data_IF_547198098762
#
_entry.id   IF_547198098762
#
_cell.length_a   1.000
_cell.length_b   1.000
_cell.length_c   1.000
_cell.angle_alpha   90.00
_cell.angle_beta   90.00
_cell.angle_gamma   90.00
#
_symmetry.space_group_name_H-M   'P 1'
#
loop_
_entity.id
_entity.type
_entity.pdbx_description
1 polymer ?
#
# COMPACT_ATOMS: atom_id res chain seq x y z
N UNK A 1 -16.98 8.57 14.21
CA UNK A 1 -18.02 7.35 13.79
C UNK A 1 -16.50 7.00 12.45
N UNK A 2 -16.57 5.33 12.70
CA UNK A 2 -15.51 4.81 11.90
C UNK A 2 -16.17 4.82 10.23
N UNK A 3 -15.30 4.64 9.10
CA UNK A 3 -15.71 4.57 7.90
C UNK A 3 -17.28 3.45 7.49
N UNK A 4 -17.13 3.25 8.29
CA UNK A 4 -18.56 2.04 8.23
C UNK A 4 -19.85 2.14 8.97
N UNK A 5 -19.96 3.65 9.24
CA UNK A 5 -20.95 4.05 10.32
C UNK A 5 -21.05 3.77 11.87
N UNK A 6 -20.20 2.56 12.21
CA UNK A 6 -20.08 2.04 13.62
C UNK A 6 -19.65 3.22 14.03
N UNK A 7 -19.49 3.46 15.73
CA UNK A 7 -19.19 4.10 16.71
C UNK A 7 -17.60 3.77 17.37
N UNK A 8 -16.35 4.25 16.97
CA UNK A 8 -15.27 4.15 17.64
C UNK A 8 -14.79 3.30 18.66
N UNK A 9 -15.95 3.69 19.49
CA UNK A 9 -15.54 3.38 21.05
C UNK A 9 -15.68 1.34 21.16
N UNK A 10 -16.51 0.94 19.98
CA UNK A 10 -16.39 -0.60 19.78
C UNK A 10 -14.90 -1.28 19.58
N UNK A 11 -14.31 -0.32 18.99
CA UNK A 11 -12.99 -0.77 18.97
C UNK A 11 -12.17 -0.67 20.41
N UNK A 12 -12.68 -0.10 21.11
CA UNK A 12 -11.74 0.38 22.71
C UNK A 12 -10.98 -1.05 23.54
N UNK A 13 -11.52 -2.25 23.42
CA UNK A 13 -10.81 -3.26 24.24
C UNK A 13 -9.34 -4.08 23.24
N UNK A 14 -9.63 -3.26 22.11
CA UNK A 14 -8.42 -3.71 21.13
C UNK A 14 -7.54 -3.00 20.63
N UNK A 15 -7.82 -1.52 20.64
CA UNK A 15 -6.91 -0.34 19.67
C UNK A 15 -5.77 -0.89 20.37
N UNK A 16 -4.98 -0.82 19.47
CA UNK A 16 -3.36 -0.61 19.80
C UNK A 16 -2.70 0.72 19.12
N UNK A 17 -3.08 1.26 18.63
CA UNK A 17 -2.77 2.77 17.65
C UNK A 17 -4.14 3.60 17.17
N UNK A 18 -3.88 4.93 17.48
CA UNK A 18 -4.59 5.74 16.58
C UNK A 18 -3.95 7.44 15.60
N UNK A 19 -3.21 7.00 14.81
CA UNK A 19 -2.41 7.85 13.85
C UNK A 19 -2.68 8.53 13.61
N UNK A 20 -3.05 10.20 13.59
CA UNK A 20 -3.58 11.08 13.22
C UNK A 20 -2.38 11.47 11.15
N UNK A 21 -3.52 11.46 10.37
CA UNK A 21 -2.15 11.76 8.66
C UNK A 21 -1.99 13.32 9.00
N UNK A 22 -0.55 13.66 9.31
CA UNK A 22 -0.01 14.82 8.89
C UNK A 22 0.38 15.37 8.22
N UNK A 23 0.67 16.97 8.25
CA UNK A 23 0.97 17.17 6.82
C UNK A 23 2.36 17.88 7.05
N UNK A 24 2.78 18.30 5.87
CA UNK A 24 4.23 19.39 6.01
C UNK A 24 5.15 20.07 6.83
N UNK A 25 3.83 20.85 7.92
CA UNK A 25 4.08 21.65 8.97
C UNK A 25 5.65 21.37 10.02
N UNK A 26 4.84 20.36 10.79
CA UNK A 26 6.22 19.91 11.38
C UNK A 26 7.11 19.93 11.03
N UNK A 27 7.32 18.87 9.77
CA UNK A 27 8.42 19.14 9.02
C UNK A 27 9.76 20.21 8.62
N UNK A 28 8.75 21.31 7.91
CA UNK A 28 9.05 22.71 7.72
C UNK A 28 9.69 23.60 8.73
N UNK A 29 8.54 22.95 10.15
CA UNK A 29 9.41 23.56 11.51
C UNK A 29 10.59 22.61 11.90
N UNK A 30 10.88 21.51 11.65
CA UNK A 30 11.92 20.84 12.41
C UNK A 30 13.42 21.08 11.08
N UNK A 31 13.46 21.63 9.69
CA UNK A 31 13.92 22.01 8.87
C UNK A 31 14.43 23.10 8.83
N UNK A 32 13.22 24.14 9.55
CA UNK A 32 13.43 25.36 9.96
C UNK A 32 14.67 25.78 11.01
N UNK A 33 14.33 25.00 11.94
CA UNK A 33 15.25 24.48 13.62
C UNK A 33 16.68 23.75 13.18
N UNK A 34 17.22 23.88 12.19
CA UNK A 34 18.37 23.52 11.17
C UNK A 34 18.61 21.67 11.44
N UNK A 35 17.23 21.21 11.28
CA UNK A 35 17.70 19.77 11.27
C UNK A 35 17.86 19.06 9.96
N UNK A 36 19.12 18.48 10.32
CA UNK A 36 19.67 17.70 9.20
C UNK A 36 18.97 16.48 8.26
N UNK A 37 18.38 15.84 9.58
CA UNK A 37 17.73 14.61 9.43
C UNK A 37 16.21 14.76 9.87
N UNK A 38 15.31 14.38 9.70
CA UNK A 38 13.49 14.43 9.92
C UNK A 38 13.25 13.19 10.36
N UNK A 39 12.80 12.60 11.36
CA UNK A 39 12.47 11.26 11.27
C UNK A 39 10.58 11.62 11.89
N UNK A 40 9.94 11.35 11.29
CA UNK A 40 8.71 12.06 10.97
C UNK A 40 7.55 10.18 11.21
N UNK A 41 6.70 10.52 12.47
CA UNK A 41 5.62 8.83 12.58
C UNK A 41 4.75 9.34 11.39
N UNK A 42 3.38 9.62 11.81
CA UNK A 42 2.39 9.15 10.36
C UNK A 42 2.40 10.73 9.68
N UNK A 43 2.82 11.16 8.52
CA UNK A 43 2.56 11.69 7.62
C UNK A 43 2.19 11.32 6.57
N UNK A 44 1.32 12.62 5.63
CA UNK A 44 1.10 12.00 4.06
C UNK A 44 2.29 12.13 3.20
N UNK A 45 2.63 11.20 2.41
CA UNK A 45 3.34 10.73 1.65
C UNK A 45 4.22 11.70 0.63
N UNK A 46 2.93 12.80 0.06
CA UNK A 46 3.49 13.86 -0.60
C UNK A 46 4.35 14.97 0.66
N UNK A 47 3.83 14.84 1.61
CA UNK A 47 4.51 15.83 2.69
C UNK A 47 6.10 15.79 2.79
N UNK A 48 6.47 14.33 2.33
CA UNK A 48 8.01 14.50 2.56
C UNK A 48 8.86 14.71 1.51
N UNK A 49 7.92 15.34 0.72
CA UNK A 49 8.86 15.90 -0.74
C UNK A 49 8.33 17.35 -0.52
N UNK A 50 7.02 17.77 -0.49
CA UNK A 50 6.46 19.03 0.33
C UNK A 50 7.30 19.62 0.93
N UNK A 51 7.60 19.39 2.37
CA UNK A 51 7.97 19.79 3.26
C UNK A 51 9.37 20.81 2.53
N UNK A 52 10.75 20.21 2.52
CA UNK A 52 11.83 20.78 1.78
C UNK A 52 11.82 21.56 0.43
N UNK A 53 10.37 21.62 -0.14
CA UNK A 53 10.72 22.53 -1.34
C UNK A 53 9.66 23.87 -0.71
N UNK A 54 8.72 23.27 0.04
CA UNK A 54 8.26 24.88 1.39
C UNK A 54 9.30 25.95 1.56
N UNK A 55 10.61 24.89 2.65
CA UNK A 55 10.90 25.28 3.02
C UNK A 55 11.99 26.33 2.43
N UNK A 56 12.90 25.78 1.31
CA UNK A 56 14.11 26.33 0.18
C UNK A 56 13.24 27.13 -0.43
N UNK A 57 12.33 27.39 -1.07
CA UNK A 57 11.33 28.03 -1.97
C UNK A 57 10.75 29.11 -0.90
N UNK A 58 10.77 29.05 0.47
CA UNK A 58 9.97 29.85 1.35
C UNK A 58 8.45 29.74 0.87
N UNK A 59 8.07 28.96 0.15
CA UNK A 59 6.72 29.11 0.22
C UNK A 59 5.55 29.46 1.09
N UNK A 60 4.67 30.42 1.06
CA UNK A 60 3.34 30.16 2.38
C UNK A 60 2.43 29.02 2.29
N UNK A 61 2.82 28.56 3.64
CA UNK A 61 1.93 27.26 4.09
C UNK A 61 0.23 27.67 4.06
N UNK A 62 0.31 28.84 3.52
CA UNK A 62 -1.34 29.33 2.99
C UNK A 62 -1.62 30.25 1.80
N UNK A 63 -0.84 29.32 0.78
CA UNK A 63 -0.77 29.89 -0.78
C UNK A 63 -1.18 28.37 -0.98
N UNK A 64 -2.73 28.58 -1.09
CA UNK A 64 -2.97 27.23 -1.29
C UNK A 64 -2.50 26.89 -3.22
N UNK A 65 -2.16 27.20 -3.83
CA UNK A 65 -1.85 27.77 -4.95
C UNK A 65 -0.77 26.49 -4.70
N UNK A 66 0.47 27.29 -4.29
CA UNK A 66 1.69 26.65 -4.28
C UNK A 66 1.59 25.72 -3.28
N UNK A 67 0.65 24.97 -2.16
CA UNK A 67 0.48 23.90 -1.87
C UNK A 67 0.23 22.60 -2.78
N UNK A 68 -0.96 23.02 -3.71
CA UNK A 68 -1.92 22.34 -4.51
C UNK A 68 -0.49 21.80 -5.33
N UNK A 69 0.45 22.84 -5.53
CA UNK A 69 1.94 22.48 -6.67
C UNK A 69 3.15 21.20 -5.75
N UNK A 70 3.38 21.95 -4.66
CA UNK A 70 4.26 20.91 -3.88
C UNK A 70 3.52 19.52 -3.94
N UNK A 71 1.88 19.53 -3.22
CA UNK A 71 1.61 18.66 -3.46
C UNK A 71 1.67 17.31 -4.23
N UNK A 72 1.30 18.29 -5.68
CA UNK A 72 1.82 17.69 -7.34
C UNK A 72 2.87 17.04 -7.05
N UNK A 73 3.95 17.81 -7.03
CA UNK A 73 5.67 17.24 -7.30
C UNK A 73 5.64 16.13 -5.99
N UNK A 74 5.03 16.28 -4.49
CA UNK A 74 5.20 14.80 -3.88
C UNK A 74 4.66 13.66 -4.53
N UNK A 75 3.11 14.13 -4.68
CA UNK A 75 2.42 12.93 -5.37
C UNK A 75 3.31 12.04 -6.61
N UNK A 76 3.94 12.94 -7.35
CA UNK A 76 5.08 12.21 -8.41
C UNK A 76 6.05 11.81 -7.80
N UNK A 77 6.50 11.89 -6.75
CA UNK A 77 7.92 11.18 -5.70
C UNK A 77 7.94 10.54 -5.40
N UNK A 78 6.13 9.96 -5.05
CA UNK A 78 6.07 9.22 -3.77
C UNK A 78 6.29 7.85 -4.30
N UNK A 79 6.08 6.38 -3.42
CA UNK A 79 5.77 4.99 -4.11
C UNK A 79 7.20 4.68 -5.14
N UNK A 80 8.35 5.64 -4.22
CA UNK A 80 9.87 5.04 -4.78
C UNK A 80 9.59 5.04 -6.67
N UNK A 81 10.47 3.87 -6.65
CA UNK A 81 10.75 3.64 -8.16
C UNK A 81 9.29 3.85 -9.13
N UNK A 82 7.99 4.12 -8.69
CA UNK A 82 6.82 3.90 -9.27
C UNK A 82 6.76 4.59 -10.85
N UNK A 83 6.97 5.81 -10.50
CA UNK A 83 6.78 6.81 -11.68
C UNK A 83 8.04 6.74 -13.07
N UNK A 84 8.96 5.56 -12.50
CA UNK A 84 10.66 5.21 -13.14
C UNK A 84 9.89 3.75 -13.82
N UNK A 85 8.81 3.36 -14.02
CA UNK A 85 8.64 1.75 -14.58
C UNK A 85 8.58 0.69 -13.18
N UNK A 86 8.47 1.00 -12.44
CA UNK A 86 7.97 0.01 -11.39
C UNK A 86 6.65 0.26 -11.13
N UNK A 87 5.88 -1.18 -10.83
CA UNK A 87 4.90 -0.97 -10.74
C UNK A 87 3.75 -0.94 -12.25
N UNK A 88 4.72 -0.84 -13.17
CA UNK A 88 4.48 -0.47 -14.49
C UNK A 88 4.58 -1.18 -15.51
N UNK A 89 5.66 -2.06 -15.34
CA UNK A 89 6.11 -2.94 -16.14
C UNK A 89 5.19 -3.98 -16.12
N UNK A 90 5.10 -4.65 -17.53
CA UNK A 90 4.03 -5.71 -18.11
C UNK A 90 4.58 -5.99 -19.43
N UNK A 91 5.52 -7.46 -19.12
CA UNK A 91 6.34 -7.63 -20.25
C UNK A 91 5.42 -8.21 -21.93
N UNK A 92 5.96 -7.46 -22.64
CA UNK A 92 5.17 -7.59 -24.09
C UNK A 92 4.11 -6.38 -24.21
N UNK A 93 3.94 -5.44 -23.14
CA UNK A 93 2.91 -4.30 -23.39
C UNK A 93 3.72 -3.26 -23.24
N UNK A 94 4.53 -3.17 -21.88
CA UNK A 94 4.95 -1.91 -21.20
C UNK A 94 6.85 -2.06 -20.53
N UNK A 95 7.15 -2.53 -21.89
CA UNK A 95 8.45 -3.03 -21.31
C UNK A 95 9.43 -2.04 -20.80
N UNK A 96 10.18 -2.01 -19.42
CA UNK A 96 11.32 -1.08 -18.70
C UNK A 96 12.26 -2.16 -18.80
N UNK A 97 13.49 -1.71 -19.12
CA UNK A 97 15.19 -2.25 -19.24
C UNK A 97 15.24 -2.00 -17.70
N UNK A 98 16.19 -2.92 -17.48
CA UNK A 98 17.03 -3.08 -16.04
C UNK A 98 16.11 -2.70 -14.81
N UNK A 99 15.14 -3.33 -14.62
CA UNK A 99 14.49 -3.23 -13.66
C UNK A 99 14.75 -3.49 -12.47
N UNK A 100 15.90 -4.00 -12.12
CA UNK A 100 16.93 -4.95 -11.20
C UNK A 100 18.01 -3.46 -10.18
N UNK A 101 17.65 -3.13 -11.37
CA UNK A 101 18.83 -1.67 -11.08
C UNK A 101 17.66 -0.03 -10.91
N UNK A 102 16.66 -0.46 -10.81
CA UNK A 102 15.07 0.53 -11.27
C UNK A 102 15.71 1.99 -10.30
N UNK A 103 16.16 2.72 -10.77
CA UNK A 103 16.46 4.91 -10.53
C UNK A 103 15.13 5.04 -9.43
N UNK A 104 15.49 5.79 -8.43
CA UNK A 104 14.19 6.23 -8.00
C UNK A 104 14.41 7.52 -8.61
N UNK A 105 13.13 8.87 -8.71
CA UNK A 105 12.91 9.19 -8.93
C UNK A 105 13.52 10.74 -8.46
N UNK A 106 13.94 12.14 -9.71
CA UNK A 106 14.08 12.95 -8.82
C UNK A 106 13.15 13.94 -9.46
N UNK A 107 13.03 15.24 -8.53
CA UNK A 107 12.44 16.37 -9.15
C UNK A 107 13.52 17.34 -9.29
N UNK A 108 13.56 18.09 -10.28
CA UNK A 108 13.79 19.61 -10.63
C UNK A 108 12.78 20.54 -10.69
N UNK A 109 12.81 21.49 -9.54
CA UNK A 109 11.92 21.91 -9.45
C UNK A 109 12.15 23.58 -9.45
N UNK A 110 11.27 24.78 -9.89
CA UNK A 110 11.89 26.04 -9.69
C UNK A 110 10.94 27.03 -8.57
N UNK A 111 10.88 28.26 -8.36
CA UNK A 111 10.51 29.17 -7.58
C UNK A 111 8.80 29.73 -8.39
N UNK A 112 8.37 29.05 -9.66
CA UNK A 112 7.46 29.04 -10.24
C UNK A 112 6.49 27.51 -10.24
N UNK A 113 7.16 26.75 -9.57
CA UNK A 113 6.53 25.19 -9.29
C UNK A 113 6.19 24.58 -10.85
N UNK A 114 7.53 24.92 -11.63
CA UNK A 114 7.51 23.99 -12.70
C UNK A 114 8.57 22.85 -12.55
N UNK A 115 7.86 21.61 -12.82
CA UNK A 115 9.06 20.84 -12.10
C UNK A 115 9.56 20.09 -13.52
N UNK A 116 10.73 19.13 -13.51
CA UNK A 116 10.96 18.39 -14.82
C UNK A 116 11.75 17.33 -13.35
N UNK A 117 10.41 16.19 -13.36
CA UNK A 117 10.52 14.64 -13.34
C UNK A 117 11.92 14.19 -14.00
N UNK A 118 12.79 13.49 -13.43
CA UNK A 118 13.80 12.65 -14.13
C UNK A 118 14.53 11.21 -12.98
N UNK A 119 15.51 10.74 -13.51
CA UNK A 119 16.09 9.45 -12.51
C UNK A 119 17.39 9.59 -12.52
N UNK A 120 18.51 9.50 -11.92
CA UNK A 120 19.48 9.02 -11.58
C UNK A 120 20.51 8.31 -13.02
N UNK A 121 21.23 9.07 -13.54
CA UNK A 121 21.71 9.03 -14.58
C UNK A 121 22.08 7.29 -14.84
N UNK A 122 22.16 5.88 -16.07
CA UNK A 122 22.92 4.84 -15.64
C UNK A 122 21.99 4.22 -14.56
N UNK A 123 21.04 4.17 -13.95
CA UNK A 123 19.92 3.56 -13.21
C UNK A 123 19.11 2.63 -14.36
N UNK A 124 18.52 2.08 -14.10
CA UNK A 124 17.70 1.18 -14.58
C UNK A 124 16.06 1.52 -14.76
N UNK A 125 14.97 1.24 -15.48
CA UNK A 125 13.25 2.04 -15.78
C UNK A 125 14.15 3.07 -16.72
N UNK A 126 12.64 3.79 -16.58
CA UNK A 126 12.89 4.79 -17.71
C UNK A 126 11.47 5.96 -17.31
N UNK A 127 11.75 7.43 -17.55
CA UNK A 127 10.69 8.29 -16.93
C UNK A 127 10.20 8.67 -18.64
N UNK A 128 8.66 8.68 -18.76
CA UNK A 128 7.90 8.42 -19.52
C UNK A 128 7.12 9.58 -19.59
N UNK A 129 6.17 9.64 -20.41
CA UNK A 129 4.85 10.34 -20.30
C UNK A 129 3.80 9.47 -19.94
N UNK A 130 3.98 8.15 -20.34
CA UNK A 130 3.30 7.15 -19.92
C UNK A 130 3.28 6.73 -18.08
N UNK A 131 4.73 6.60 -17.92
CA UNK A 131 5.11 6.41 -16.40
C UNK A 131 4.58 7.58 -15.33
N UNK A 132 4.64 9.14 -16.25
CA UNK A 132 4.06 10.03 -15.17
C UNK A 132 2.88 10.12 -14.98
N UNK A 133 2.02 10.05 -16.18
CA UNK A 133 0.78 9.86 -15.67
C UNK A 133 0.01 8.83 -15.24
N UNK A 134 0.61 7.54 -15.09
CA UNK A 134 0.26 6.75 -14.44
C UNK A 134 0.14 6.74 -12.76
N UNK A 135 1.47 7.65 -12.60
CA UNK A 135 1.73 7.91 -11.42
C UNK A 135 0.70 9.04 -11.06
N UNK A 136 0.89 10.20 -11.39
CA UNK A 136 -0.46 11.01 -11.69
C UNK A 136 -1.82 10.67 -11.26
N UNK A 137 -2.19 9.70 -11.91
CA UNK A 137 -3.25 8.95 -11.61
C UNK A 137 -3.72 8.42 -10.34
N UNK A 138 -2.37 7.57 -10.06
CA UNK A 138 -2.27 6.63 -8.95
C UNK A 138 -3.17 6.95 -7.28
N UNK A 139 -4.03 6.35 -6.99
CA UNK A 139 -4.96 6.58 -5.60
C UNK A 139 -5.57 7.60 -5.84
N UNK A 140 -5.85 8.23 -6.54
CA UNK A 140 -6.61 9.55 -6.80
C UNK A 140 -8.17 9.30 -7.36
N UNK A 141 -8.98 9.61 -6.38
CA UNK A 141 -10.56 9.38 -6.80
C UNK A 141 -10.66 10.87 -7.57
N UNK A 142 -11.07 11.87 -7.23
CA UNK A 142 -11.16 12.86 -7.71
C UNK A 142 -9.74 13.66 -7.53
N UNK A 143 -9.47 14.26 -8.87
CA UNK A 143 -8.47 14.97 -9.11
C UNK A 143 -8.27 15.89 -9.06
N UNK A 144 -9.76 16.64 -9.32
CA UNK A 144 -9.93 18.37 -8.90
C UNK A 144 -10.04 18.58 -7.19
N UNK A 145 -10.39 17.81 -6.55
CA UNK A 145 -10.05 17.68 -5.14
C UNK A 145 -9.72 16.58 -4.35
N UNK A 146 -8.21 16.28 -4.39
CA UNK A 146 -7.33 15.37 -3.80
C UNK A 146 -7.61 15.92 -2.01
N UNK A 147 -7.92 15.29 -1.34
CA UNK A 147 -7.11 15.65 0.19
C UNK A 147 -6.22 15.28 -0.06
N UNK A 148 -5.64 16.14 0.87
CA UNK A 148 -4.37 16.00 1.83
C UNK A 148 -4.68 16.61 2.90
N UNK A 149 -3.90 15.99 4.19
CA UNK A 149 -3.72 17.12 4.89
C UNK A 149 -3.11 18.59 5.02
N UNK A 150 -2.59 19.18 4.02
CA UNK A 150 -1.98 20.59 3.88
C UNK A 150 -2.58 21.07 2.87
N UNK A 151 -3.54 20.44 1.97
CA UNK A 151 -4.24 21.01 0.81
C UNK A 151 -5.55 20.64 0.59
N UNK A 152 -6.37 21.18 -0.03
CA UNK A 152 -7.80 20.31 -0.91
C UNK A 152 -7.36 20.20 -2.61
N UNK A 153 -5.63 19.59 -2.80
CA UNK A 153 -5.23 19.51 -4.72
C UNK A 153 -6.35 19.85 -5.47
N UNK A 154 -5.90 20.32 -6.84
CA UNK A 154 -6.49 20.03 -7.77
C UNK A 154 -5.49 20.16 -9.13
N UNK A 155 -5.73 18.72 -9.43
CA UNK A 155 -4.66 18.36 -10.36
C UNK A 155 -5.21 18.22 -11.80
N UNK A 156 -6.80 18.59 -11.59
CA UNK A 156 -7.46 18.55 -13.27
C UNK A 156 -6.83 19.57 -14.52
N UNK A 157 -6.38 20.51 -14.28
CA UNK A 157 -5.18 21.25 -15.36
C UNK A 157 -3.59 21.28 -15.12
N UNK A 158 -3.52 19.68 -14.68
CA UNK A 158 -1.75 19.48 -14.71
C UNK A 158 -1.60 18.81 -16.42
N UNK A 159 -0.73 18.98 -17.14
CA UNK A 159 0.22 19.28 -18.29
C UNK A 159 1.51 18.64 -18.45
N UNK A 160 1.69 17.86 -19.06
CA UNK A 160 2.79 17.21 -18.82
C UNK A 160 3.55 16.89 -20.57
N UNK A 161 4.89 17.69 -20.33
CA UNK A 161 5.81 17.26 -22.09
C UNK A 161 6.75 16.74 -21.16
N UNK A 162 7.18 16.08 -22.89
CA UNK A 162 8.34 15.19 -22.87
C UNK A 162 9.29 15.83 -23.07
N UNK A 163 10.46 16.39 -22.43
CA UNK A 163 11.83 17.00 -22.94
C UNK A 163 12.69 16.28 -23.22
N UNK A 164 12.93 14.92 -23.36
CA UNK A 164 13.82 13.90 -24.06
C UNK A 164 14.17 12.69 -23.22
N UNK A 165 15.15 11.86 -23.13
CA UNK A 165 15.37 10.71 -22.57
C UNK A 165 15.10 10.92 -20.84
N UNK A 166 14.45 10.33 -20.39
CA UNK A 166 14.04 10.23 -18.75
C UNK A 166 13.74 11.69 -18.37
N UNK A 167 12.92 12.69 -19.24
CA UNK A 167 12.95 13.98 -18.90
C UNK A 167 11.44 14.00 -19.35
N UNK A 168 10.41 14.74 -18.26
CA UNK A 168 8.99 14.79 -18.18
C UNK A 168 9.29 16.00 -17.79
N UNK A 169 8.54 17.05 -17.91
CA UNK A 169 8.41 18.87 -17.66
C UNK A 169 6.65 18.23 -17.33
N UNK A 170 6.11 19.09 -15.98
CA UNK A 170 5.00 19.14 -15.12
C UNK A 170 5.42 20.38 -14.72
N UNK A 171 3.50 20.95 -15.60
CA UNK A 171 2.94 22.42 -15.10
C UNK A 171 1.74 22.18 -14.74
N UNK A 172 1.03 22.85 -14.31
CA UNK A 172 -0.12 23.15 -13.65
C UNK A 172 0.08 22.47 -12.14
N UNK A 173 -0.90 22.15 -11.44
CA UNK A 173 -1.45 22.02 -10.12
C UNK A 173 -1.83 23.17 -9.20
N UNK A 174 -2.69 23.47 -8.54
CA UNK A 174 -3.46 23.65 -7.69
C UNK A 174 -3.84 23.75 -6.46
N UNK A 175 -4.73 24.32 -5.47
CA UNK A 175 -5.39 23.83 -4.48
C UNK A 175 -6.05 25.18 -4.01
N UNK A 176 -6.96 24.18 -3.10
CA UNK A 176 -7.89 25.08 -2.04
C UNK A 176 -7.52 24.55 -0.69
N UNK A 177 -7.75 25.74 0.02
CA UNK A 177 -8.18 25.58 1.70
C UNK A 177 -7.89 24.28 2.21
N UNK A 178 -6.97 23.57 2.97
CA UNK A 178 -7.17 22.80 3.64
C UNK A 178 -7.98 22.17 4.24
N UNK A 179 -8.60 20.60 4.21
CA UNK A 179 -9.39 20.03 4.73
C UNK A 179 -9.50 20.67 5.91
N UNK A 180 -10.62 20.90 7.02
CA UNK A 180 -10.57 21.07 8.46
C UNK A 180 -10.59 19.88 9.48
N UNK A 181 -10.74 18.48 8.92
CA UNK A 181 -10.57 17.72 9.47
C UNK A 181 -9.30 16.88 8.95
N UNK A 182 -8.37 15.76 9.74
CA UNK A 182 -7.75 15.03 9.40
C UNK A 182 -8.00 13.42 9.60
N UNK A 183 -7.47 12.41 8.51
CA UNK A 183 -7.57 10.91 8.53
C UNK A 183 -6.79 10.51 9.84
N UNK A 184 -7.31 9.89 10.96
CA UNK A 184 -6.74 8.97 11.88
C UNK A 184 -6.99 7.31 11.79
N UNK A 185 -5.60 6.81 11.10
CA UNK A 185 -5.54 5.12 11.12
C UNK A 185 -5.62 4.81 12.57
N UNK A 186 -6.39 3.98 12.72
CA UNK A 186 -6.53 3.29 14.55
C UNK A 186 -6.39 2.12 13.58
N UNK A 187 -5.40 1.44 14.27
CA UNK A 187 -4.74 -0.38 14.55
C UNK A 187 -5.11 -0.77 15.60
N UNK A 188 -6.55 -1.82 15.24
CA UNK A 188 -6.96 -2.66 16.53
C UNK A 188 -6.67 -4.56 16.18
N UNK A 189 -6.73 -5.32 17.46
CA UNK A 189 -6.40 -6.52 16.91
C UNK A 189 -7.78 -6.83 16.73
N UNK A 190 -7.76 -7.83 15.94
CA UNK A 190 -9.17 -8.49 15.11
C UNK A 190 -8.72 -9.80 15.13
N UNK A 191 -8.62 -10.67 15.79
CA UNK A 191 -8.65 -12.24 15.80
C UNK A 191 -7.12 -12.68 15.65
N UNK A 192 -6.85 -13.84 14.79
CA UNK A 192 -6.03 -14.22 14.17
C UNK A 192 -6.23 -14.90 13.10
N UNK A 193 -4.99 -15.15 11.95
CA UNK A 193 -5.22 -15.73 10.87
C UNK A 193 -4.86 -17.14 11.04
N UNK A 194 -5.47 -18.21 10.81
CA UNK A 194 -4.45 -19.51 10.61
C UNK A 194 -4.37 -19.87 8.83
N UNK A 195 -3.41 -20.32 8.72
CA UNK A 195 -2.59 -20.77 7.35
C UNK A 195 -2.07 -22.14 6.71
N UNK A 196 -2.61 -23.16 6.83
CA UNK A 196 -1.75 -24.43 5.71
C UNK A 196 -1.83 -24.11 4.75
N UNK A 197 -0.75 -24.80 3.89
CA UNK A 197 -0.29 -24.71 2.60
C UNK A 197 0.16 -26.18 2.40
N UNK A 198 0.60 -26.84 1.17
CA UNK A 198 0.57 -28.28 0.60
C UNK A 198 0.96 -27.65 -0.68
N UNK A 199 2.01 -28.37 -1.26
CA UNK A 199 1.98 -28.61 -3.14
C UNK A 199 1.77 -29.87 -3.70
N UNK A 200 1.17 -29.83 -4.54
CA UNK A 200 1.22 -31.24 -5.58
C UNK A 200 1.83 -31.05 -7.14
N UNK A 201 2.41 -31.77 -7.71
CA UNK A 201 3.57 -31.98 -8.43
C UNK A 201 3.07 -33.31 -9.33
N UNK A 202 3.62 -32.87 -11.09
CA UNK A 202 3.44 -34.25 -11.60
C UNK A 202 1.62 -34.02 -12.41
N UNK A 203 1.38 -35.10 -12.91
CA UNK A 203 0.23 -35.97 -13.33
C UNK A 203 -0.80 -35.98 -12.47
N UNK A 204 -2.33 -34.86 -12.99
CA UNK A 204 -3.26 -34.75 -11.89
C UNK A 204 -2.45 -33.96 -10.78
N UNK A 205 -1.63 -32.69 -10.49
CA UNK A 205 -1.75 -31.78 -9.27
C UNK A 205 -2.76 -31.34 -8.92
N UNK A 206 -3.69 -31.09 -10.00
CA UNK A 206 -4.69 -30.12 -9.97
C UNK A 206 -6.09 -31.08 -8.95
N UNK A 207 -6.08 -32.23 -9.81
CA UNK A 207 -7.11 -33.30 -8.80
C UNK A 207 -6.77 -33.88 -7.77
N UNK A 208 -5.68 -33.85 -7.39
CA UNK A 208 -4.93 -34.29 -6.05
C UNK A 208 -5.19 -32.75 -4.88
N UNK A 209 -5.04 -31.82 -5.91
CA UNK A 209 -4.82 -30.25 -4.72
C UNK A 209 -6.47 -30.24 -4.57
N UNK A 210 -7.12 -30.36 -5.29
CA UNK A 210 -9.17 -30.32 -4.71
C UNK A 210 -9.52 -31.65 -3.90
N UNK A 211 -8.71 -33.00 -4.01
CA UNK A 211 -9.03 -33.81 -3.35
C UNK A 211 -8.61 -33.25 -1.66
N UNK A 212 -7.47 -33.35 -1.60
CA UNK A 212 -6.50 -32.29 -0.46
C UNK A 212 -8.01 -30.91 0.39
N UNK A 213 -8.22 -30.12 -0.29
CA UNK A 213 -9.15 -29.31 -0.05
C UNK A 213 -10.45 -29.61 0.60
N UNK A 214 -11.27 -30.91 -0.09
CA UNK A 214 -12.02 -31.29 -0.18
C UNK A 214 -11.95 -32.45 1.33
N UNK A 215 -10.90 -32.93 1.34
CA UNK A 215 -10.26 -33.58 3.16
C UNK A 215 -10.55 -32.46 3.91
N UNK A 216 -9.80 -31.53 3.79
CA UNK A 216 -9.79 -30.33 4.72
C UNK A 216 -11.23 -29.65 5.23
N UNK A 217 -11.79 -29.36 4.14
CA UNK A 217 -13.12 -28.60 4.81
C UNK A 217 -14.18 -30.04 5.26
N UNK A 218 -14.05 -31.58 5.16
CA UNK A 218 -14.67 -32.47 5.54
C UNK A 218 -13.96 -32.57 7.41
N UNK A 219 -12.72 -32.22 7.55
CA UNK A 219 -12.46 -32.77 9.09
C UNK A 219 -12.49 -31.70 9.59
N UNK A 220 -12.54 -30.12 8.70
CA UNK A 220 -12.95 -28.85 10.18
C UNK A 220 -14.35 -28.79 10.18
N UNK A 221 -15.37 -29.46 9.39
CA UNK A 221 -16.55 -30.23 9.84
C UNK A 221 -16.74 -30.70 10.51
N UNK A 222 -16.15 -31.88 10.48
CA UNK A 222 -16.34 -32.99 11.81
C UNK A 222 -15.48 -32.36 13.15
N UNK A 223 -14.68 -31.43 12.97
CA UNK A 223 -14.05 -30.93 14.28
C UNK A 223 -14.67 -29.75 15.04
N UNK A 224 -16.42 -29.27 14.04
CA UNK A 224 -17.37 -28.24 14.65
C UNK A 224 -16.58 -27.04 14.28
N UNK A 225 -15.31 -26.77 13.93
CA UNK A 225 -14.70 -25.46 13.25
C UNK A 225 -15.89 -24.58 12.49
N UNK A 226 -16.48 -23.79 13.18
CA UNK A 226 -17.23 -22.70 12.44
C UNK A 226 -16.29 -21.66 13.06
N UNK A 227 -16.10 -20.74 11.10
CA UNK A 227 -15.53 -20.09 10.72
C UNK A 227 -16.41 -18.87 9.73
N UNK A 228 -16.65 -17.83 9.83
CA UNK A 228 -17.17 -17.29 8.81
C UNK A 228 -16.50 -16.55 7.73
N UNK A 229 -15.13 -16.57 7.44
CA UNK A 229 -14.38 -16.59 6.25
C UNK A 229 -13.19 -17.02 6.41
N UNK A 230 -13.53 -17.86 5.75
CA UNK A 230 -12.16 -19.25 5.38
C UNK A 230 -12.20 -19.20 3.72
N UNK A 231 -10.66 -19.08 3.46
CA UNK A 231 -10.57 -19.53 1.65
C UNK A 231 -9.77 -20.71 1.54
N UNK A 232 -9.89 -21.55 0.50
CA UNK A 232 -9.56 -22.50 -0.29
C UNK A 232 -9.31 -22.71 -1.69
N UNK A 233 -7.36 -22.49 -2.00
CA UNK A 233 -7.27 -22.10 -2.85
C UNK A 233 -6.25 -23.15 -3.25
N UNK A 234 -6.54 -22.72 -4.68
CA UNK A 234 -5.25 -23.64 -5.63
C UNK A 234 -4.58 -22.75 -6.15
N UNK A 235 -3.18 -22.27 -5.30
CA UNK A 235 -1.92 -21.39 -6.13
C UNK A 235 -1.57 -21.82 -6.90
N UNK A 236 -1.62 -21.25 -8.54
CA UNK A 236 -0.84 -21.66 -9.57
C UNK A 236 -2.16 -21.95 -10.60
N UNK A 237 -3.47 -21.95 -9.78
CA UNK A 237 -4.37 -22.21 -10.74
C UNK A 237 -5.87 -21.09 -10.80
N UNK A 238 -6.50 -21.15 -9.93
CA UNK A 238 -7.87 -20.29 -9.80
C UNK A 238 -7.80 -19.09 -8.28
N UNK A 239 -6.75 -19.34 -7.57
CA UNK A 239 -6.59 -18.32 -6.12
C UNK A 239 -6.57 -17.23 -6.26
N UNK A 240 -6.41 -16.41 -7.28
CA UNK A 240 -6.86 -15.12 -7.36
C UNK A 240 -8.14 -14.04 -8.01
N UNK A 241 -8.62 -14.87 -9.35
CA UNK A 241 -10.06 -14.45 -10.19
C UNK A 241 -11.07 -15.39 -9.06
N UNK A 242 -10.88 -16.52 -8.74
CA UNK A 242 -11.86 -17.38 -8.25
C UNK A 242 -13.09 -17.88 -9.04
N UNK A 243 -12.33 -17.63 -10.52
CA UNK A 243 -13.31 -18.28 -11.70
C UNK A 243 -13.00 -19.40 -12.18
N UNK A 244 -13.68 -20.09 -12.82
CA UNK A 244 -13.77 -21.35 -13.55
C UNK A 244 -12.38 -21.37 -14.68
N UNK A 245 -11.23 -21.70 -14.04
CA UNK A 245 -9.87 -21.75 -15.12
C UNK A 245 -9.97 -23.41 -15.46
N UNK A 246 -9.30 -23.57 -17.05
CA UNK A 246 -9.38 -24.62 -17.80
C UNK A 246 -8.18 -25.07 -17.80
N UNK A 247 -6.94 -24.69 -17.30
CA UNK A 247 -5.53 -25.00 -17.25
C UNK A 247 -5.62 -25.91 -16.19
N UNK A 248 -5.03 -27.13 -16.68
CA UNK A 248 -4.08 -27.94 -16.24
C UNK A 248 -2.63 -27.93 -15.55
N UNK A 249 -2.36 -26.81 -14.99
CA UNK A 249 -0.87 -26.70 -14.22
C UNK A 249 -0.02 -28.43 -13.79
N UNK A 250 1.08 -28.02 -13.76
CA UNK A 250 2.00 -29.43 -14.09
C UNK A 250 2.01 -29.05 -11.84
N UNK A 251 1.97 -28.20 -11.69
CA UNK A 251 2.07 -28.18 -9.93
C UNK A 251 1.24 -27.17 -9.74
N UNK A 252 0.59 -27.55 -8.28
CA UNK A 252 -0.04 -26.50 -7.49
C UNK A 252 0.04 -26.68 -6.09
N UNK A 253 -0.37 -25.22 -5.79
CA UNK A 253 -0.16 -25.11 -4.15
C UNK A 253 -1.11 -25.12 -3.48
N UNK A 254 -1.68 -26.17 -2.98
CA UNK A 254 -3.06 -25.57 -1.93
C UNK A 254 -2.89 -25.47 -0.99
N UNK A 255 -3.62 -23.85 -0.51
CA UNK A 255 -4.26 -23.12 0.83
C UNK A 255 -5.37 -23.48 1.69
N UNK A 256 -5.26 -23.49 2.79
CA UNK A 256 -6.90 -22.81 3.51
C UNK A 256 -6.33 -21.80 4.36
N UNK A 257 -6.55 -20.71 4.44
CA UNK A 257 -6.53 -19.83 5.36
C UNK A 257 -8.13 -19.69 5.77
N UNK A 258 -8.06 -19.37 7.48
CA UNK A 258 -9.52 -18.90 7.52
C UNK A 258 -8.84 -17.82 9.01
N UNK A 259 -10.04 -17.11 9.30
CA UNK A 259 -9.89 -15.67 10.31
C UNK A 259 -10.28 -16.39 11.49
N UNK A 260 -10.43 -15.88 12.78
CA UNK A 260 -11.08 -16.73 14.05
C UNK A 260 -10.48 -15.80 14.98
N UNK A 261 -11.11 -15.69 15.95
CA UNK A 261 -10.96 -15.29 17.56
C UNK A 261 -10.04 -15.97 18.56
N UNK A 262 -10.20 -17.03 18.22
CA UNK A 262 -9.35 -18.18 18.58
C UNK A 262 -8.48 -18.47 18.23
N UNK A 263 -7.15 -18.39 18.77
CA UNK A 263 -5.91 -19.28 18.35
C UNK A 263 -5.49 -20.65 18.23
N UNK A 264 -6.48 -21.03 19.39
CA UNK A 264 -5.84 -22.55 19.12
C UNK A 264 -6.87 -22.95 17.63
N UNK A 265 -7.89 -22.73 16.89
CA UNK A 265 -8.47 -23.07 15.88
C UNK A 265 -7.69 -22.51 14.80
N UNK A 266 -7.18 -20.83 15.30
CA UNK A 266 -6.01 -21.02 13.97
C UNK A 266 -4.42 -21.78 13.74
N UNK A 267 -4.34 -22.63 14.94
CA UNK A 267 -3.19 -23.37 14.91
C UNK A 267 -3.85 -24.13 14.24
N UNK A 268 -4.91 -24.89 14.63
CA UNK A 268 -5.80 -26.26 14.23
C UNK A 268 -5.79 -26.55 12.59
N UNK A 269 -5.98 -25.08 11.79
CA UNK A 269 -5.93 -25.54 10.22
C UNK A 269 -4.80 -25.73 9.70
N UNK A 270 -3.82 -25.06 10.38
CA UNK A 270 -2.03 -25.56 9.72
C UNK A 270 -1.73 -27.02 10.08
N UNK A 271 -2.08 -27.61 11.46
CA UNK A 271 -1.99 -29.08 11.41
C UNK A 271 -2.56 -30.32 10.96
N UNK A 272 -3.96 -29.71 10.45
CA UNK A 272 -5.28 -30.54 9.35
C UNK A 272 -4.10 -30.02 8.19
N UNK A 273 -3.93 -29.06 7.29
CA UNK A 273 -3.29 -29.38 6.11
C UNK A 273 -1.92 -30.05 6.46
N UNK A 274 -0.83 -30.25 7.30
CA UNK A 274 0.08 -30.35 7.69
C UNK A 274 -0.23 -32.24 7.62
N UNK A 275 -1.19 -32.52 8.41
CA UNK A 275 -1.50 -34.38 8.34
C UNK A 275 -1.80 -34.82 7.13
N UNK A 276 -1.61 -33.99 6.04
CA UNK A 276 -2.22 -34.85 4.64
C UNK A 276 -0.89 -35.11 3.77
N UNK A 277 0.13 -35.01 4.96
CA UNK A 277 1.41 -36.09 4.58
C UNK A 277 1.29 -37.21 4.56
N UNK A 278 0.57 -37.57 5.65
CA UNK A 278 0.46 -38.67 5.61
C UNK A 278 -1.13 -39.57 5.35
N UNK A 279 -2.06 -38.35 5.45
CA UNK A 279 -3.50 -38.56 5.36
C UNK A 279 -4.37 -38.18 4.46
N UNK A 280 -3.97 -38.08 3.06
CA UNK A 280 -3.93 -37.18 2.05
C UNK A 280 -3.81 -37.36 0.87
N UNK A 281 -4.13 -37.07 -0.18
CA UNK A 281 -3.47 -37.30 -1.52
C UNK A 281 -1.79 -37.60 -2.04
N UNK A 282 -1.83 -38.29 -2.80
CA UNK A 282 -0.11 -38.63 -2.46
C UNK A 282 0.39 -37.97 -3.15
N UNK A 283 2.06 -38.17 -2.81
CA UNK A 283 3.04 -36.94 -3.41
C UNK A 283 2.29 -35.45 -3.39
N UNK A 284 1.95 -35.26 -1.91
CA UNK A 284 2.25 -33.95 -0.89
C UNK A 284 3.67 -33.59 -0.89
N UNK A 285 4.19 -32.41 -1.13
CA UNK A 285 4.71 -32.12 -0.38
C UNK A 285 5.60 -30.60 -0.48
N UNK A 286 6.28 -30.19 0.73
CA UNK A 286 6.52 -28.51 1.23
C UNK A 286 5.43 -28.07 1.99
N UNK A 287 4.80 -28.88 2.80
CA UNK A 287 3.50 -28.18 3.64
C UNK A 287 4.56 -27.16 4.49
N UNK A 288 3.43 -26.61 4.43
CA UNK A 288 3.58 -24.89 5.58
C UNK A 288 2.78 -24.62 6.66
N UNK A 289 2.98 -24.25 7.50
CA UNK A 289 2.08 -23.63 8.52
C UNK A 289 2.19 -22.17 9.07
N UNK A 290 1.09 -20.98 9.25
CA UNK A 290 1.59 -19.97 9.76
C UNK A 290 0.34 -19.90 10.61
N UNK A 291 0.56 -19.26 12.21
CA UNK A 291 -0.30 -18.31 12.97
C UNK A 291 -0.10 -16.62 12.37
N UNK A 292 -0.85 -15.81 12.44
CA UNK A 292 -0.52 -14.80 12.58
C UNK A 292 -1.62 -13.67 13.49
N UNK A 293 -1.26 -12.92 14.54
CA UNK A 293 -2.57 -11.86 15.30
C UNK A 293 -2.57 -10.81 14.01
N UNK A 294 -4.17 -10.46 13.44
CA UNK A 294 -5.18 -9.47 12.94
C UNK A 294 -4.17 -8.37 13.24
N UNK A 295 -3.62 -7.27 12.92
CA UNK A 295 -3.50 -6.23 13.42
C UNK A 295 -4.53 -5.35 12.18
N UNK A 296 -6.30 -5.14 12.40
CA UNK A 296 -7.05 -4.40 11.49
C UNK A 296 -6.80 -3.16 11.44
N UNK A 297 -7.36 -2.44 10.97
CA UNK A 297 -7.45 -1.15 10.33
C UNK A 297 -8.82 -0.19 10.19
N UNK A 298 -9.38 0.48 11.27
CA UNK A 298 -10.52 1.51 10.13
C UNK A 298 -9.50 2.98 10.81
N UNK A 299 -10.51 3.57 10.31
CA UNK A 299 -10.22 5.31 10.04
C UNK A 299 -11.53 6.37 10.40
N UNK A 300 -11.31 7.20 10.80
CA UNK A 300 -11.90 7.93 11.64
C UNK A 300 -11.36 9.56 11.10
N UNK A 301 -12.21 11.01 11.03
CA UNK A 301 -11.69 11.82 11.03
C UNK A 301 -11.65 12.44 11.80
N UNK A 302 -11.12 13.38 12.65
CA UNK A 302 -10.82 14.30 13.45
C UNK A 302 -10.41 15.61 13.05
N UNK A 303 -11.22 16.73 13.93
CA UNK A 303 -10.80 18.12 13.31
C UNK A 303 -9.62 18.13 13.80
N UNK A 304 -8.83 18.57 13.05
CA UNK A 304 -7.58 19.26 13.09
C UNK A 304 -7.08 19.88 14.66
N UNK A 305 -7.86 20.97 14.88
CA UNK A 305 -7.64 21.14 15.95
C UNK A 305 -7.10 20.72 17.73
N UNK A 306 -7.81 19.14 17.37
CA UNK A 306 -7.80 18.39 18.15
C UNK A 306 -6.56 17.67 18.19
N UNK A 307 -5.55 17.53 17.12
CA UNK A 307 -3.68 17.10 16.70
C UNK A 307 -3.39 18.41 17.18
N UNK A 308 -2.23 18.18 18.29
CA UNK A 308 -1.04 18.70 18.23
C UNK A 308 0.23 18.04 17.91
N UNK A 309 1.06 17.91 16.86
CA UNK A 309 1.79 17.60 16.82
C UNK A 309 3.13 18.44 17.42
N UNK A 310 4.10 17.70 17.86
CA UNK A 310 5.07 18.07 18.61
C UNK A 310 6.56 17.68 17.82
N UNK A 311 7.29 18.90 17.66
CA UNK A 311 8.85 18.53 17.12
C UNK A 311 9.79 18.49 18.29
N UNK A 312 10.52 17.41 18.39
CA UNK A 312 11.74 17.39 18.98
C UNK A 312 13.36 16.88 18.37
N UNK A 313 14.11 18.09 19.51
CA UNK A 313 15.44 17.88 18.52
C UNK A 313 16.34 16.91 19.29
N UNK A 314 17.28 16.49 19.09
CA UNK A 314 18.15 15.41 19.26
C UNK A 314 19.54 15.79 18.52
N UNK A 315 20.54 16.29 19.14
CA UNK A 315 21.86 16.03 18.87
C UNK A 315 22.77 14.95 18.93
N UNK A 316 23.12 14.43 18.16
CA UNK A 316 23.69 13.08 18.35
C UNK A 316 25.37 13.37 17.99
#
# INVERSE_FOLDING_TARGET
>A
MLETGARSSTLNAHLVSANAYLGAAPIVEALAGGADVVLTERVADPALFAAPLIHELGWSMTDWHKMGQATLVGHLLECAGQITGGYFADPGFKDVPDLGRLGFPLAEVDEQGTVVITKVPGSGGHVTLATCKEQLLYEIHDPACYLTPDVKADFSQVEMTALGSDRVQVRGGSGRSRPETLKVSMGYLEGYIGEGQISYGGPGAVARGRLALDIIRQRLALLGVIADDVSYDLIGHDALLNTACKAQPNEVRMRVALRTEDPDVAELVGREVEALYTNGPAGGGGASRSVRQVLAVASVLLPRGQVNPAVHYLSV
#
